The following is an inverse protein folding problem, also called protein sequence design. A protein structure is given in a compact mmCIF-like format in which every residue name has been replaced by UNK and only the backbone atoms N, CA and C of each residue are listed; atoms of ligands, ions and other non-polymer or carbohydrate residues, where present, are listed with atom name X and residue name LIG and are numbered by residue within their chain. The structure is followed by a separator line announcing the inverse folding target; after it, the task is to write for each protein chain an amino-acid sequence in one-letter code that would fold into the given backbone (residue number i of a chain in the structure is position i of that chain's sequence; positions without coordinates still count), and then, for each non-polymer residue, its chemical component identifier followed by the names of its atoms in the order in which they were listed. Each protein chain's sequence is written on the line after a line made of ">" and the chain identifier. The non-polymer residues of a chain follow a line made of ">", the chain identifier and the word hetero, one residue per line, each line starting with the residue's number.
data_IF_751971502819
#
_entry.id   IF_751971502819
#
_cell.length_a   1.000
_cell.length_b   1.000
_cell.length_c   1.000
_cell.angle_alpha   90.00
_cell.angle_beta   90.00
_cell.angle_gamma   90.00
#
_symmetry.space_group_name_H-M   'P 1'
#
loop_
_entity.id
_entity.type
_entity.pdbx_description
1 polymer ?
#
# COMPACT_ATOMS: atom_id res chain seq x y z
N UNK A 1 -29.92 10.97 1.23
CA UNK A 1 -29.53 9.38 1.39
C UNK A 1 -28.44 9.13 1.35
N UNK A 2 -27.53 8.77 2.13
CA UNK A 2 -25.98 8.04 1.79
C UNK A 2 -26.53 7.78 0.60
N UNK A 3 -25.05 7.77 -0.49
CA UNK A 3 -24.46 6.88 -1.41
C UNK A 3 -24.17 5.46 -0.73
N UNK A 4 -24.72 4.52 -1.36
CA UNK A 4 -24.79 2.92 -1.43
C UNK A 4 -23.73 2.51 -1.06
N UNK A 5 -22.62 3.33 -1.77
CA UNK A 5 -21.22 2.82 -1.84
C UNK A 5 -20.58 3.25 -0.09
N UNK A 6 -20.96 4.75 0.07
CA UNK A 6 -20.93 5.02 1.24
C UNK A 6 -20.82 3.92 2.42
N UNK A 7 -22.31 3.54 2.79
CA UNK A 7 -22.70 2.92 3.68
C UNK A 7 -22.10 1.47 3.14
N UNK A 8 -21.65 1.04 1.87
CA UNK A 8 -20.74 -0.54 2.06
C UNK A 8 -19.75 -0.27 2.55
N UNK A 9 -18.42 0.90 2.67
CA UNK A 9 -17.70 1.62 3.08
C UNK A 9 -17.73 1.58 4.53
N UNK A 10 -18.48 1.89 5.05
CA UNK A 10 -18.72 2.17 6.43
C UNK A 10 -18.73 1.09 7.12
N UNK A 11 -19.71 -0.09 6.95
CA UNK A 11 -19.81 -1.36 6.96
C UNK A 11 -18.05 -2.58 6.66
N UNK A 12 -17.67 -1.81 5.38
CA UNK A 12 -16.29 -2.21 5.26
C UNK A 12 -15.29 -1.95 6.48
N UNK A 13 -15.21 -1.06 7.41
CA UNK A 13 -14.25 -0.51 8.03
C UNK A 13 -14.80 -0.87 9.32
N UNK A 14 -16.10 -0.94 9.78
CA UNK A 14 -16.77 -1.50 11.23
C UNK A 14 -16.61 -3.46 10.82
N UNK A 15 -16.57 -3.84 10.12
CA UNK A 15 -17.19 -5.03 10.06
C UNK A 15 -15.74 -5.90 9.32
N UNK A 16 -14.74 -5.60 8.72
CA UNK A 16 -13.75 -6.09 8.08
C UNK A 16 -12.47 -6.08 8.79
N UNK A 17 -12.29 -4.51 9.06
CA UNK A 17 -10.89 -4.22 9.83
C UNK A 17 -10.85 -3.48 11.00
N UNK A 18 -11.51 -3.00 11.92
CA UNK A 18 -12.26 -2.82 13.30
C UNK A 18 -12.55 -4.10 14.05
N UNK A 19 -13.36 -4.88 13.56
CA UNK A 19 -13.85 -6.19 13.91
C UNK A 19 -12.52 -7.34 13.84
N UNK A 20 -11.74 -7.26 13.21
CA UNK A 20 -10.37 -8.14 13.07
C UNK A 20 -9.22 -7.40 13.49
N UNK A 21 -9.09 -6.35 14.59
CA UNK A 21 -8.01 -6.13 14.99
C UNK A 21 -7.05 -4.85 14.59
N UNK A 22 -8.05 -4.24 13.35
CA UNK A 22 -7.15 -2.59 12.97
C UNK A 22 -7.98 -1.95 14.27
N UNK A 23 -6.22 -1.38 14.85
CA UNK A 23 -6.58 -0.44 16.00
C UNK A 23 -6.23 0.94 15.62
N UNK A 24 -5.55 1.73 14.84
CA UNK A 24 -4.76 2.87 14.23
C UNK A 24 -6.20 3.77 13.71
N UNK A 25 -6.35 4.84 14.48
CA UNK A 25 -7.34 5.94 14.12
C UNK A 25 -7.08 6.14 12.85
N UNK A 26 -5.91 6.42 12.43
CA UNK A 26 -5.38 7.45 10.97
C UNK A 26 -5.64 6.60 10.11
N UNK A 27 -5.05 5.04 10.54
CA UNK A 27 -5.61 4.09 9.06
C UNK A 27 -7.06 3.95 8.78
N UNK A 28 -7.94 3.62 9.95
CA UNK A 28 -9.62 3.75 9.63
C UNK A 28 -10.00 4.84 9.36
N UNK A 29 -9.35 5.89 9.82
CA UNK A 29 -10.27 7.07 9.45
C UNK A 29 -9.65 7.53 7.51
N UNK A 30 -8.23 7.09 6.83
CA UNK A 30 -8.25 7.20 5.74
C UNK A 30 -9.26 5.95 4.94
N UNK A 31 -9.28 4.76 5.32
CA UNK A 31 -9.75 3.61 4.74
C UNK A 31 -11.35 4.28 4.62
N UNK A 32 -12.20 5.13 5.90
CA UNK A 32 -13.12 5.33 5.84
C UNK A 32 -13.08 6.76 4.91
N UNK A 33 -11.90 7.73 4.64
CA UNK A 33 -12.76 8.17 3.68
C UNK A 33 -12.47 8.19 2.00
N UNK A 34 -11.31 7.20 1.64
CA UNK A 34 -11.20 6.98 0.41
C UNK A 34 -12.18 6.14 -0.30
N UNK A 35 -12.73 6.32 -1.49
CA UNK A 35 -13.79 5.81 -2.06
C UNK A 35 -13.57 4.65 -3.00
N UNK A 36 -13.05 3.25 -2.58
CA UNK A 36 -12.41 2.04 -2.96
C UNK A 36 -13.24 2.20 -4.40
N UNK A 37 -14.28 2.31 -4.76
CA UNK A 37 -14.86 1.66 -6.07
C UNK A 37 -14.21 2.85 -6.79
N UNK A 38 -13.97 4.12 -6.43
CA UNK A 38 -13.34 4.43 -7.81
C UNK A 38 -11.40 3.96 -8.13
N UNK A 39 -11.00 3.22 -7.33
CA UNK A 39 -9.66 2.26 -7.44
C UNK A 39 -9.88 0.64 -8.38
N UNK A 40 -10.90 0.43 -8.79
CA UNK A 40 -11.48 -0.44 -9.09
C UNK A 40 -12.18 -0.73 -10.63
N UNK A 41 -12.00 -1.28 -11.79
CA UNK A 41 -12.42 -1.12 -12.95
C UNK A 41 -14.38 -1.25 -12.79
N UNK A 42 -14.99 -0.40 -13.92
CA UNK A 42 -16.56 -0.25 -13.78
C UNK A 42 -17.24 -1.57 -13.07
N UNK A 43 -17.03 -2.56 -13.89
CA UNK A 43 -17.34 -3.88 -13.80
C UNK A 43 -17.31 -4.44 -12.49
N UNK A 44 -16.29 -3.69 -11.65
CA UNK A 44 -15.68 -4.56 -10.37
C UNK A 44 -16.38 -3.39 -9.40
N UNK A 45 -16.82 -2.74 -9.71
CA UNK A 45 -17.20 -1.19 -8.38
C UNK A 45 -18.56 -2.25 -7.78
N UNK A 46 -19.26 -3.16 -8.29
CA UNK A 46 -20.61 -3.47 -7.08
C UNK A 46 -20.09 -4.30 -5.89
N UNK A 47 -18.51 -4.87 -6.67
CA UNK A 47 -17.67 -5.86 -5.65
C UNK A 47 -16.71 -5.00 -4.65
N UNK A 48 -16.24 -3.61 -4.70
CA UNK A 48 -15.38 -3.31 -4.42
C UNK A 48 -15.55 -3.29 -3.04
N UNK A 49 -16.15 -3.35 -1.82
CA UNK A 49 -16.04 -3.18 -0.67
C UNK A 49 -16.20 -4.73 -0.53
N UNK A 50 -15.79 -5.87 -1.04
CA UNK A 50 -16.15 -7.22 -0.58
C UNK A 50 -14.78 -7.00 0.15
N UNK A 51 -14.29 -8.31 1.02
CA UNK A 51 -13.15 -8.42 2.00
C UNK A 51 -12.26 -9.50 0.98
N UNK A 52 -11.89 -9.12 -0.70
CA UNK A 52 -11.21 -10.01 -1.18
C UNK A 52 -10.69 -8.93 -2.41
N UNK A 53 -9.56 -9.44 -2.65
CA UNK A 53 -8.85 -8.87 -3.75
C UNK A 53 -9.42 -9.15 -5.19
N UNK A 54 -9.37 -7.69 -6.05
CA UNK A 54 -9.91 -7.29 -7.15
C UNK A 54 -9.12 -7.25 -8.33
N UNK A 55 -9.28 -7.30 -9.48
CA UNK A 55 -8.58 -7.43 -10.68
C UNK A 55 -8.51 -5.99 -11.15
N UNK A 56 -7.51 -5.38 -11.64
CA UNK A 56 -7.31 -3.94 -12.04
C UNK A 56 -6.87 -3.75 -13.28
N UNK A 57 -6.95 -4.66 -14.37
CA UNK A 57 -6.01 -5.11 -15.64
C UNK A 57 -4.75 -5.26 -15.56
N UNK A 58 -3.94 -5.65 -16.45
CA UNK A 58 -2.54 -6.34 -16.98
C UNK A 58 -2.19 -7.26 -15.71
N UNK A 59 -3.14 -8.22 -15.24
CA UNK A 59 -2.66 -9.68 -14.43
C UNK A 59 -2.32 -9.17 -13.13
N UNK A 60 -3.19 -7.66 -12.81
CA UNK A 60 -3.05 -6.91 -11.48
C UNK A 60 -3.91 -7.05 -10.67
N UNK A 61 -3.55 -6.82 -9.28
CA UNK A 61 -4.98 -6.69 -8.49
C UNK A 61 -4.88 -5.26 -7.58
N UNK A 62 -5.99 -5.07 -6.94
CA UNK A 62 -5.87 -4.70 -5.77
C UNK A 62 -6.34 -5.42 -4.67
N UNK A 63 -5.48 -5.07 -3.98
CA UNK A 63 -5.20 -6.00 -2.61
C UNK A 63 -6.81 -5.84 -1.41
N UNK A 64 -7.28 -7.01 -0.85
CA UNK A 64 -7.85 -6.92 -0.04
C UNK A 64 -8.02 -5.60 0.65
N UNK A 65 -8.84 -5.67 1.56
CA UNK A 65 -9.05 -4.30 1.92
C UNK A 65 -8.54 -4.40 3.76
N UNK A 66 -8.58 -5.54 4.20
CA UNK A 66 -7.82 -5.86 5.48
C UNK A 66 -6.43 -5.69 5.33
N UNK A 67 -5.90 -6.62 4.34
CA UNK A 67 -4.63 -6.47 3.70
C UNK A 67 -4.08 -4.92 3.80
N UNK A 68 -4.44 -3.84 3.62
CA UNK A 68 -4.24 -2.65 3.19
C UNK A 68 -4.48 -1.95 4.00
N UNK A 69 -5.08 -2.07 5.24
CA UNK A 69 -5.31 -1.28 6.69
C UNK A 69 -4.11 -2.10 7.27
N UNK A 70 -3.91 -3.31 7.52
CA UNK A 70 -3.23 -4.08 8.22
C UNK A 70 -1.39 -3.78 8.38
N UNK A 71 -1.30 -3.56 6.45
CA UNK A 71 0.47 -3.37 6.28
C UNK A 71 0.56 -1.65 6.14
N UNK A 72 -0.89 -0.87 6.33
CA UNK A 72 -0.55 0.66 7.07
C UNK A 72 -0.57 0.27 8.07
N UNK A 73 -1.03 0.19 8.52
CA UNK A 73 -0.74 -0.22 10.27
C UNK A 73 0.47 -0.38 11.20
N UNK A 74 0.84 -1.41 10.26
CA UNK A 74 2.00 -2.15 10.59
C UNK A 74 3.09 -1.45 10.20
N UNK A 75 3.41 -0.14 9.45
CA UNK A 75 4.19 1.10 9.36
C UNK A 75 4.23 1.85 10.34
N UNK A 76 3.69 2.00 11.16
CA UNK A 76 3.23 2.72 12.50
C UNK A 76 3.43 4.10 11.98
N UNK A 77 2.78 4.87 11.15
CA UNK A 77 2.72 6.10 10.57
C UNK A 77 2.52 7.18 11.75
N UNK A 78 3.42 8.46 11.76
CA UNK A 78 2.37 8.69 12.80
C UNK A 78 2.45 10.44 12.11
N UNK A 79 2.90 10.81 10.42
CA UNK A 79 2.31 12.03 9.68
C UNK A 79 3.21 12.70 9.39
N UNK A 80 4.57 12.31 10.03
CA UNK A 80 6.02 12.94 9.54
C UNK A 80 6.48 12.45 8.25
N UNK A 81 6.34 11.26 8.34
CA UNK A 81 7.28 10.17 7.31
C UNK A 81 7.30 10.24 6.23
N UNK A 82 8.27 10.01 5.25
CA UNK A 82 8.55 9.75 3.93
C UNK A 82 8.45 8.56 3.52
N UNK A 83 7.32 7.78 3.13
CA UNK A 83 7.52 6.34 2.54
C UNK A 83 7.14 6.34 1.43
N UNK A 84 8.25 4.88 0.79
CA UNK A 84 8.30 4.52 -0.57
C UNK A 84 7.46 3.13 -0.62
N UNK A 85 6.59 3.56 -1.32
CA UNK A 85 5.56 2.38 -1.94
C UNK A 85 6.40 1.83 -3.23
N UNK A 86 6.44 0.73 -3.38
CA UNK A 86 6.67 -0.59 -4.42
C UNK A 86 5.48 -0.99 -4.70
N UNK A 87 4.69 -0.81 -6.21
CA UNK A 87 3.90 -1.22 -7.00
C UNK A 87 2.25 -0.46 -6.39
N UNK A 88 2.83 0.76 -7.02
CA UNK A 88 1.18 1.94 -6.87
C UNK A 88 0.08 1.22 -7.60
N UNK A 89 -0.17 0.35 -8.81
CA UNK A 89 -1.19 -0.56 -9.26
C UNK A 89 -2.48 0.38 -9.34
N UNK A 90 -3.46 0.31 -8.63
CA UNK A 90 -4.32 1.58 -9.03
C UNK A 90 -4.79 2.92 -8.51
N UNK A 91 -3.39 2.42 -7.47
CA UNK A 91 -3.09 3.83 -6.31
C UNK A 91 -4.36 3.77 -5.59
N UNK A 92 -4.59 2.98 -4.96
CA UNK A 92 -5.67 2.47 -3.42
C UNK A 92 -4.77 2.62 -2.20
N UNK A 93 -3.56 1.48 -2.31
CA UNK A 93 -2.68 1.50 -1.31
C UNK A 93 -1.85 3.49 -1.04
N UNK A 94 -1.42 4.02 -2.45
CA UNK A 94 -1.05 5.62 -2.33
C UNK A 94 -2.06 6.46 -1.64
N UNK A 95 -3.24 6.81 -1.76
CA UNK A 95 -4.30 7.30 -1.38
C UNK A 95 -4.35 6.81 -0.15
N UNK A 96 -4.00 6.12 0.50
CA UNK A 96 -4.18 5.46 2.12
C UNK A 96 -3.04 5.73 2.70
N UNK A 97 -1.96 6.24 2.18
CA UNK A 97 -0.59 6.03 2.66
C UNK A 97 -0.71 8.29 2.36
N UNK A 98 -1.21 8.62 1.41
CA UNK A 98 -1.03 9.92 1.22
C UNK A 98 -1.88 10.84 2.14
N UNK A 99 -3.09 10.16 2.67
CA UNK A 99 -3.69 10.99 3.92
C UNK A 99 -2.97 10.70 5.41
N UNK A 100 -1.69 9.91 5.54
CA UNK A 100 -1.72 9.90 6.64
C UNK A 100 0.06 10.27 6.25
N UNK A 101 0.85 10.00 5.85
CA UNK A 101 2.31 9.97 5.38
C UNK A 101 2.30 11.53 5.05
N UNK A 102 3.40 12.17 5.34
CA UNK A 102 3.75 13.38 5.34
C UNK A 102 4.45 13.68 3.83
N UNK A 103 5.05 12.51 3.13
CA UNK A 103 5.57 12.38 1.81
C UNK A 103 5.14 10.67 0.94
N UNK A 104 4.42 10.46 0.05
CA UNK A 104 4.78 9.20 -0.92
C UNK A 104 5.52 9.27 -2.21
N UNK A 105 6.30 8.43 -1.89
CA UNK A 105 7.05 7.88 -3.34
C UNK A 105 6.91 6.76 -3.58
N UNK A 106 6.05 6.25 -5.00
CA UNK A 106 5.55 5.46 -5.57
C UNK A 106 5.82 5.42 -6.64
N UNK A 107 6.42 3.56 -7.06
CA UNK A 107 6.69 3.06 -7.56
C UNK A 107 5.98 2.17 -8.66
N UNK A 108 5.74 2.06 -10.34
CA UNK A 108 5.33 0.96 -10.75
C UNK A 108 5.72 0.65 -11.80
N UNK A 109 5.62 -0.32 -12.78
CA UNK A 109 6.74 -0.92 -13.18
C UNK A 109 5.81 -0.89 -14.68
N UNK A 110 4.24 -0.92 -14.28
CA UNK A 110 3.60 -0.59 -15.65
C UNK A 110 2.67 0.74 -16.19
N UNK A 111 3.86 1.01 -17.34
CA UNK A 111 3.22 2.71 -17.83
C UNK A 111 1.67 2.95 -17.30
N UNK A 112 1.05 2.20 -17.92
CA UNK A 112 -0.66 2.38 -17.80
C UNK A 112 -1.71 2.36 -16.69
N UNK A 113 -0.67 2.01 -15.46
CA UNK A 113 -0.96 1.58 -14.38
C UNK A 113 -0.69 2.03 -13.79
N UNK A 114 0.72 3.14 -13.55
CA UNK A 114 0.93 4.27 -12.86
C UNK A 114 0.65 5.84 -13.66
N UNK A 115 0.00 6.50 -14.30
CA UNK A 115 -0.37 6.57 -15.81
C UNK A 115 -2.17 7.05 -15.04
N UNK A 116 -2.71 5.96 -14.50
CA UNK A 116 -3.98 6.25 -14.15
C UNK A 116 -4.41 6.08 -12.95
N UNK A 117 -3.64 5.78 -11.98
CA UNK A 117 -3.52 6.33 -10.95
C UNK A 117 -2.64 7.54 -10.41
N UNK A 118 -1.77 7.99 -11.33
CA UNK A 118 -1.20 9.35 -11.18
C UNK A 118 -2.67 10.61 -11.73
N UNK A 119 -3.51 10.38 -12.36
CA UNK A 119 -4.87 11.32 -13.02
C UNK A 119 -5.68 10.53 -11.86
N UNK A 120 -5.95 9.53 -11.70
CA UNK A 120 -6.96 9.86 -10.73
C UNK A 120 -6.65 10.25 -9.10
N UNK A 121 -5.58 10.10 -8.95
CA UNK A 121 -5.33 10.89 -7.38
C UNK A 121 -5.20 12.45 -7.58
N UNK A 122 -4.66 12.76 -8.71
CA UNK A 122 -4.14 14.46 -9.30
C UNK A 122 -5.82 14.75 -9.17
N UNK A 123 -6.31 14.56 -9.89
CA UNK A 123 -7.44 15.06 -10.48
C UNK A 123 -9.01 14.69 -9.60
N UNK A 124 -8.91 13.52 -8.51
CA UNK A 124 -10.10 13.72 -7.96
C UNK A 124 -9.81 14.22 -6.10
N UNK A 125 -8.50 13.46 -6.06
CA UNK A 125 -8.15 13.92 -4.96
C UNK A 125 -7.07 15.22 -4.21
N UNK A 126 -6.65 15.44 -5.54
CA UNK A 126 -5.54 16.92 -5.54
C UNK A 126 -4.54 16.76 -4.71
N UNK A 127 -3.91 15.38 -4.14
CA UNK A 127 -2.84 15.02 -3.44
C UNK A 127 -1.48 15.85 -3.91
N UNK A 128 -0.65 16.69 -2.94
CA UNK A 128 -0.05 17.13 -3.38
C UNK A 128 1.56 16.64 -2.67
N UNK A 129 1.58 15.22 -1.99
CA UNK A 129 2.65 14.98 -1.02
C UNK A 129 2.97 13.69 -2.03
N UNK A 130 2.76 13.60 -3.20
CA UNK A 130 2.77 11.72 -3.86
C UNK A 130 3.37 12.32 -5.43
N UNK A 131 4.60 11.41 -4.98
CA UNK A 131 5.85 11.15 -6.48
C UNK A 131 5.49 10.22 -6.92
N UNK A 132 5.51 10.32 -8.39
CA UNK A 132 5.23 9.36 -8.72
C UNK A 132 6.61 8.48 -9.94
N UNK A 133 7.12 7.44 -10.00
CA UNK A 133 8.06 6.94 -10.60
C UNK A 133 7.57 5.74 -11.34
N UNK A 134 8.10 5.52 -13.02
CA UNK A 134 7.98 4.38 -13.31
C UNK A 134 8.89 4.05 -13.40
N UNK A 135 9.31 2.27 -12.88
CA UNK A 135 10.25 2.05 -13.19
C UNK A 135 10.53 0.55 -12.25
N UNK A 136 11.55 0.04 -12.19
CA UNK A 136 11.58 -1.51 -11.14
C UNK A 136 11.75 -1.10 -9.62
N UNK A 137 11.22 -1.63 -9.28
CA UNK A 137 10.48 -1.70 -7.27
C UNK A 137 11.80 -2.44 -6.68
N UNK A 138 12.86 -3.50 -7.48
CA UNK A 138 13.77 -4.04 -6.78
C UNK A 138 14.54 -2.71 -6.72
N UNK A 139 15.06 -1.81 -7.63
CA UNK A 139 16.14 -0.92 -7.26
C UNK A 139 16.20 0.18 -6.60
N UNK A 140 14.40 0.15 -5.66
CA UNK A 140 14.02 1.08 -4.71
C UNK A 140 14.23 2.61 -5.36
N UNK A 141 14.70 4.00 -4.86
CA UNK A 141 14.62 4.71 -5.51
C UNK A 141 15.81 5.66 -5.12
N UNK A 142 17.09 5.45 -5.14
CA UNK A 142 18.05 5.83 -4.75
C UNK A 142 17.97 7.75 -4.20
N UNK A 143 17.58 7.97 -5.44
CA UNK A 143 17.58 9.77 -5.34
C UNK A 143 16.75 10.36 -4.69
N UNK A 144 15.46 9.70 -4.08
CA UNK A 144 14.94 10.04 -2.71
C UNK A 144 15.48 9.55 -1.22
N UNK A 145 15.77 8.51 -1.56
CA UNK A 145 16.36 8.09 -0.14
C UNK A 145 17.50 9.37 0.68
N UNK A 146 17.06 8.81 2.20
CA UNK A 146 16.65 7.74 3.00
C UNK A 146 14.95 7.78 2.83
N UNK A 147 14.44 6.79 3.65
CA UNK A 147 12.85 6.52 3.34
C UNK A 147 12.85 6.19 5.07
N UNK A 148 11.59 6.84 5.59
CA UNK A 148 11.48 6.60 6.83
C UNK A 148 10.43 5.21 6.94
N UNK A 149 9.61 5.21 6.02
CA UNK A 149 8.66 3.59 5.83
C UNK A 149 9.02 3.33 4.40
N UNK A 150 8.88 1.84 4.29
CA UNK A 150 8.61 1.20 2.89
C UNK A 150 7.40 0.10 2.52
N UNK A 151 6.81 0.12 1.85
CA UNK A 151 6.05 -1.14 2.00
C UNK A 151 5.92 -1.41 0.26
N UNK A 152 6.11 -3.13 0.21
CA UNK A 152 6.09 -3.56 -1.45
C UNK A 152 4.34 -4.09 -1.20
N UNK A 153 4.00 -3.87 -2.29
CA UNK A 153 2.60 -4.65 -2.60
C UNK A 153 2.17 -5.28 -3.82
N UNK A 154 3.46 -6.03 -3.99
CA UNK A 154 3.52 -7.67 -4.49
C UNK A 154 4.89 -8.45 -4.09
N UNK A 155 4.82 -9.08 -4.49
CA UNK A 155 5.95 -10.28 -3.36
C UNK A 155 7.09 -10.60 -4.50
N UNK A 156 8.53 -10.43 -3.73
CA UNK A 156 9.63 -10.59 -4.54
C UNK A 156 9.55 -12.35 -3.78
N UNK A 157 10.44 -13.71 -4.60
CA UNK A 157 10.78 -14.43 -4.11
C UNK A 157 11.68 -14.03 -3.07
N UNK A 158 12.78 -13.74 -3.48
CA UNK A 158 13.51 -12.99 -2.60
C UNK A 158 13.67 -11.20 -2.18
N UNK A 159 13.85 -10.93 -0.82
CA UNK A 159 13.32 -9.42 -0.36
C UNK A 159 14.88 -9.03 -1.01
N UNK A 160 14.72 -7.80 -1.83
CA UNK A 160 15.72 -6.70 -2.45
C UNK A 160 16.47 -6.24 -1.58
N UNK A 161 17.92 -6.45 -1.28
CA UNK A 161 18.51 -6.34 -0.07
C UNK A 161 19.07 -4.71 0.10
N UNK A 162 19.15 -4.36 -1.44
CA UNK A 162 19.46 -3.24 -2.08
C UNK A 162 18.68 -1.93 -0.94
N UNK A 163 16.87 -2.32 -0.75
CA UNK A 163 16.61 -1.51 0.21
C UNK A 163 16.79 -1.39 1.59
N UNK A 164 17.54 -1.78 2.02
CA UNK A 164 17.84 -1.81 3.33
C UNK A 164 18.61 -0.48 3.72
N UNK A 165 19.98 -0.52 2.44
CA UNK A 165 20.55 0.56 2.36
C UNK A 165 19.91 1.99 1.87
N UNK A 166 18.76 1.94 1.64
CA UNK A 166 17.97 3.33 1.56
C UNK A 166 16.50 3.49 2.55
N UNK A 167 17.00 2.48 3.69
CA UNK A 167 16.16 2.62 5.26
C UNK A 167 16.40 3.60 5.92
N UNK A 168 15.52 4.67 6.69
CA UNK A 168 16.34 5.21 7.57
C UNK A 168 16.83 4.51 8.90
N UNK A 169 17.50 5.24 9.88
CA UNK A 169 17.60 4.38 11.12
C UNK A 169 16.40 4.86 11.67
N UNK A 170 15.81 3.67 12.50
CA UNK A 170 14.21 3.53 12.84
C UNK A 170 13.36 3.28 11.90
N UNK A 171 14.09 2.71 10.58
CA UNK A 171 12.84 2.83 9.86
C UNK A 171 11.81 1.42 9.94
N UNK A 172 10.87 1.64 8.94
CA UNK A 172 10.28 -0.11 8.83
C UNK A 172 10.01 -0.05 7.58
N UNK A 173 10.01 -1.83 7.03
CA UNK A 173 9.47 -1.89 5.55
C UNK A 173 8.53 -2.90 6.30
N UNK A 174 7.60 -3.02 5.25
CA UNK A 174 6.36 -4.09 4.86
C UNK A 174 6.60 -4.86 3.92
N UNK A 175 6.89 -6.05 3.46
CA UNK A 175 6.75 -6.65 2.36
C UNK A 175 5.94 -8.18 2.57
N UNK A 176 5.26 -8.82 1.70
CA UNK A 176 5.13 -9.94 1.11
C UNK A 176 6.67 -10.28 0.69
N UNK A 177 7.07 -11.69 1.30
CA UNK A 177 7.99 -12.26 0.37
C UNK A 177 7.94 -13.52 0.53
N UNK A 178 8.47 -14.21 -1.01
CA UNK A 178 8.07 -15.65 -1.28
C UNK A 178 7.78 -15.66 -2.30
N UNK A 179 7.57 -17.16 -2.93
CA UNK A 179 7.45 -17.44 -4.32
C UNK A 179 5.59 -18.36 -3.90
N UNK A 180 5.28 -19.45 -3.42
CA UNK A 180 4.25 -20.00 -3.64
C UNK A 180 3.61 -19.62 -1.70
N UNK A 181 4.39 -20.29 -1.16
CA UNK A 181 4.12 -19.74 0.41
C UNK A 181 5.00 -18.51 0.55
N UNK A 182 3.94 -17.48 1.24
CA UNK A 182 4.34 -15.90 0.97
C UNK A 182 3.98 -15.74 2.44
N UNK A 183 5.10 -14.77 3.11
CA UNK A 183 4.61 -14.56 4.39
C UNK A 183 4.41 -12.84 4.14
N UNK A 184 4.13 -12.24 4.94
CA UNK A 184 3.99 -10.72 5.33
C UNK A 184 5.43 -10.50 6.28
N UNK A 185 6.08 -9.98 6.10
CA UNK A 185 7.62 -9.67 6.79
C UNK A 185 7.39 -8.21 7.15
N UNK A 186 8.12 -8.23 8.48
CA UNK A 186 8.04 -6.46 9.06
C UNK A 186 9.96 -6.78 9.41
N UNK A 187 10.63 -5.71 8.73
CA UNK A 187 11.91 -5.12 8.50
C UNK A 187 11.95 -4.04 9.32
N UNK A 188 12.50 -3.67 10.44
CA UNK A 188 13.50 -2.80 11.07
C UNK A 188 14.42 -2.60 11.55
N UNK A 189 15.28 -1.57 10.82
CA UNK A 189 16.22 -0.81 11.28
C UNK A 189 16.67 -0.15 12.95
N UNK A 190 17.49 -0.94 13.32
CA UNK A 190 17.91 -0.59 14.76
C UNK A 190 19.49 -0.29 14.74
N UNK A 191 20.07 0.33 15.19
CA UNK A 191 21.96 0.98 15.39
C UNK A 191 22.47 0.29 14.18
N UNK A 192 21.79 0.25 13.08
CA UNK A 192 22.80 0.10 11.30
C UNK A 192 21.96 -1.21 11.57
N UNK A 193 21.55 -2.30 11.90
CA UNK A 193 21.06 -3.65 11.88
C UNK A 193 19.21 -3.98 11.14
N UNK A 194 19.85 -5.01 10.59
CA UNK A 194 18.37 -5.13 10.43
C UNK A 194 17.54 -6.79 10.91
N UNK A 195 16.19 -6.32 11.85
CA UNK A 195 15.81 -7.29 11.85
C UNK A 195 13.92 -7.79 11.61
N UNK A 196 14.19 -9.17 11.33
CA UNK A 196 12.73 -9.36 10.55
C UNK A 196 11.89 -10.08 11.32
N UNK A 197 10.63 -10.00 11.57
CA UNK A 197 9.64 -10.34 12.14
C UNK A 197 8.34 -10.96 11.05
N UNK A 198 8.43 -12.16 10.33
CA UNK A 198 7.35 -12.92 10.18
C UNK A 198 5.52 -12.54 10.95
N UNK A 199 5.04 -11.69 9.84
CA UNK A 199 3.51 -11.43 10.46
C UNK A 199 2.35 -12.31 10.16
N UNK A 200 1.88 -12.34 8.97
CA UNK A 200 0.88 -13.17 8.50
C UNK A 200 1.32 -13.82 7.31
N UNK A 201 0.28 -14.88 6.80
CA UNK A 201 0.40 -15.63 5.76
C UNK A 201 -0.46 -14.75 4.65
N UNK A 202 0.06 -14.77 3.39
CA UNK A 202 -0.70 -13.85 2.48
C UNK A 202 -0.13 -14.30 0.85
N UNK A 203 -1.20 -13.72 -0.32
CA UNK A 203 -0.86 -14.10 -1.43
C UNK A 203 -0.82 -12.87 -1.74
N UNK A 204 0.39 -12.68 -2.74
CA UNK A 204 0.35 -11.25 -3.88
C UNK A 204 0.80 -11.39 -5.26
N UNK A 205 0.59 -11.09 -5.85
CA UNK A 205 1.31 -10.74 -7.36
C UNK A 205 2.83 -10.91 -7.65
N UNK A 206 3.81 -11.25 -8.16
CA UNK A 206 4.57 -11.37 -8.22
C UNK A 206 5.08 -10.23 -8.54
N UNK A 207 6.67 -9.44 -7.87
CA UNK A 207 7.55 -8.37 -8.10
C UNK A 207 8.30 -8.41 -9.17
N UNK A 208 7.98 -8.08 -10.42
CA UNK A 208 8.40 -8.13 -11.71
C UNK A 208 9.50 -7.06 -12.28
#
# INVERSE_FOLDING_TARGET
>A
MADTYEIQRRAMVEGQLRARGIRSAAVLQAMAKIPRQLFVPEAERVNSYINGPLPIGFGQTISQPYIVAYMTEALELRGSEKVLEIGTGSGYQTAILAEIAAQVCTMEVIPELSCGARELLSAVFNYKNVIFKIGRGQEGWPEFAPFDRMILTAAPGQFPEVLFAQLSEGGIIIAPVGGVDQRLVRYSKRVGKIEATDLIGVIFVPLV
#
